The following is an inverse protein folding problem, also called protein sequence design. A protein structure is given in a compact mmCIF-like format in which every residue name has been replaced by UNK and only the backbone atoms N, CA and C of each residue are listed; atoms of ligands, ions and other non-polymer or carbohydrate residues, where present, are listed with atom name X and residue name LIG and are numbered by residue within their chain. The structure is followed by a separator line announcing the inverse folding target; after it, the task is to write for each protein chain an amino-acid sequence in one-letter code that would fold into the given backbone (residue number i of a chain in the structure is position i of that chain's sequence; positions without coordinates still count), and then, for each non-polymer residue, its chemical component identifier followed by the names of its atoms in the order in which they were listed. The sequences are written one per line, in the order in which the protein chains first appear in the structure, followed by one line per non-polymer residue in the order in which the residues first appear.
data_IF_713411784000
#
_entry.id   IF_713411784000
#
_cell.length_a   1.000
_cell.length_b   1.000
_cell.length_c   1.000
_cell.angle_alpha   90.00
_cell.angle_beta   90.00
_cell.angle_gamma   90.00
#
_symmetry.space_group_name_H-M   'P 1'
#
loop_
_entity.id
_entity.type
_entity.pdbx_description
1 polymer ?
#
# COMPACT_ATOMS: atom_id res chain seq x y z
N UNK A 1 39.39 -18.77 -13.73
CA UNK A 1 38.32 -19.90 -14.46
C UNK A 1 37.15 -18.43 -15.62
N UNK A 2 37.41 -18.42 -16.57
CA UNK A 2 37.09 -17.38 -17.08
C UNK A 2 35.98 -17.75 -17.75
N UNK A 3 35.13 -17.46 -17.40
CA UNK A 3 33.24 -17.75 -18.22
C UNK A 3 33.36 -17.09 -19.19
N UNK A 4 33.57 -17.52 -20.70
CA UNK A 4 32.85 -17.15 -21.09
C UNK A 4 31.49 -16.66 -21.79
N UNK A 5 30.97 -15.11 -22.22
CA UNK A 5 29.93 -14.61 -22.37
C UNK A 5 28.96 -15.87 -23.28
N UNK A 6 27.98 -16.18 -22.87
CA UNK A 6 26.87 -16.76 -23.57
C UNK A 6 26.47 -16.29 -24.87
N UNK A 7 26.76 -16.58 -25.71
CA UNK A 7 26.09 -15.80 -26.97
C UNK A 7 24.88 -16.02 -27.16
N UNK A 8 24.02 -15.22 -27.10
CA UNK A 8 22.79 -15.33 -26.68
C UNK A 8 22.27 -15.55 -28.68
N UNK A 9 20.96 -16.02 -28.39
CA UNK A 9 20.61 -16.46 -29.58
C UNK A 9 19.66 -15.49 -30.68
N UNK A 10 19.64 -16.08 -31.65
CA UNK A 10 19.10 -14.74 -32.40
C UNK A 10 17.69 -14.74 -32.25
N UNK A 11 16.79 -15.64 -31.83
CA UNK A 11 15.30 -15.68 -31.36
C UNK A 11 15.53 -15.04 -29.73
N UNK A 12 16.26 -15.45 -28.56
CA UNK A 12 16.42 -14.51 -27.86
C UNK A 12 16.54 -13.16 -27.65
N UNK A 13 17.29 -12.88 -28.97
CA UNK A 13 17.42 -11.26 -28.77
C UNK A 13 15.94 -10.71 -29.49
N UNK A 14 15.29 -10.90 -30.19
CA UNK A 14 13.95 -10.63 -30.98
C UNK A 14 13.05 -10.74 -29.97
N UNK A 15 12.77 -11.36 -29.06
CA UNK A 15 12.11 -11.95 -28.09
C UNK A 15 12.42 -10.62 -27.08
N UNK A 16 14.05 -10.29 -26.53
CA UNK A 16 14.42 -9.28 -25.78
C UNK A 16 14.06 -7.58 -26.34
N UNK A 17 14.15 -7.52 -27.65
CA UNK A 17 13.63 -6.29 -28.51
C UNK A 17 12.26 -6.35 -28.10
N UNK A 18 10.89 -6.94 -28.30
CA UNK A 18 9.97 -6.88 -28.54
C UNK A 18 9.69 -6.54 -26.93
N UNK A 19 10.22 -7.06 -25.98
CA UNK A 19 9.51 -7.32 -24.66
C UNK A 19 10.41 -6.01 -24.53
N UNK A 20 11.02 -4.88 -24.72
CA UNK A 20 12.14 -3.77 -24.68
C UNK A 20 10.82 -2.46 -24.42
N UNK A 21 10.31 -3.18 -26.20
CA UNK A 21 9.55 -1.80 -26.86
C UNK A 21 8.23 -1.76 -26.01
N UNK A 22 7.55 -3.30 -25.48
CA UNK A 22 6.54 -3.03 -24.20
C UNK A 22 6.52 -2.32 -23.13
N UNK A 23 8.13 -2.61 -22.55
CA UNK A 23 7.89 -1.95 -21.63
C UNK A 23 8.63 -0.78 -21.58
N UNK A 24 9.04 -0.03 -22.75
CA UNK A 24 9.00 1.32 -22.49
C UNK A 24 7.75 1.62 -22.80
N UNK A 25 6.96 1.36 -23.64
CA UNK A 25 5.25 1.97 -23.92
C UNK A 25 4.63 1.69 -22.34
N UNK A 26 4.68 0.63 -21.65
CA UNK A 26 3.66 0.08 -20.30
C UNK A 26 3.13 1.25 -19.73
N UNK A 27 3.65 2.97 -19.63
CA UNK A 27 2.64 3.84 -18.91
C UNK A 27 1.71 4.18 -19.98
N UNK A 28 1.94 4.25 -21.17
CA UNK A 28 1.15 4.70 -22.53
C UNK A 28 -0.46 3.61 -21.66
N UNK A 29 0.07 2.31 -21.61
CA UNK A 29 -0.79 1.30 -21.70
C UNK A 29 -1.77 1.59 -20.64
N UNK A 30 -0.83 2.14 -19.69
CA UNK A 30 -1.73 2.33 -18.36
C UNK A 30 -2.63 3.55 -18.07
N UNK A 31 -2.45 4.65 -19.33
CA UNK A 31 -2.88 5.59 -19.49
C UNK A 31 -4.28 5.53 -20.66
N UNK A 32 -4.22 4.78 -20.98
CA UNK A 32 -4.98 4.30 -22.39
C UNK A 32 -6.23 3.37 -20.85
N UNK A 33 -5.79 2.45 -20.54
CA UNK A 33 -6.67 2.11 -19.40
C UNK A 33 -7.58 2.72 -18.97
N UNK A 34 -6.98 3.91 -18.27
CA UNK A 34 -7.57 5.04 -17.33
C UNK A 34 -8.63 5.96 -18.40
N UNK A 35 -7.92 5.82 -19.62
CA UNK A 35 -9.24 6.74 -20.12
C UNK A 35 -10.47 6.17 -21.00
N UNK A 36 -10.15 4.59 -21.04
CA UNK A 36 -11.09 3.88 -20.65
C UNK A 36 -11.65 3.69 -20.06
N UNK A 37 -11.77 3.45 -18.98
CA UNK A 37 -12.48 3.57 -17.50
C UNK A 37 -13.30 4.86 -17.43
N UNK A 38 -12.40 6.04 -17.98
CA UNK A 38 -13.21 7.07 -17.63
C UNK A 38 -14.46 7.27 -18.29
N UNK A 39 -14.16 6.49 -20.06
CA UNK A 39 -15.31 6.50 -21.06
C UNK A 39 -16.19 5.48 -20.86
N UNK A 40 -15.97 4.81 -19.00
CA UNK A 40 -16.84 3.71 -19.40
C UNK A 40 -16.80 2.20 -19.85
N UNK A 41 -15.82 1.95 -20.47
CA UNK A 41 -15.34 1.33 -21.47
C UNK A 41 -14.46 0.44 -20.46
N UNK A 42 -14.99 -0.43 -19.95
CA UNK A 42 -14.51 -1.37 -18.75
C UNK A 42 -13.97 -2.77 -19.34
N UNK A 43 -14.63 -3.10 -20.77
CA UNK A 43 -13.53 -4.17 -21.18
C UNK A 43 -12.24 -3.79 -21.67
N UNK A 44 -12.22 -2.53 -22.08
CA UNK A 44 -10.81 -2.08 -22.88
C UNK A 44 -9.72 -1.65 -21.73
N UNK A 45 -10.71 -1.08 -20.42
CA UNK A 45 -9.92 -0.49 -20.05
C UNK A 45 -9.15 -1.93 -19.00
N UNK A 46 -10.07 -2.89 -18.30
CA UNK A 46 -9.39 -4.36 -18.05
C UNK A 46 -8.49 -4.70 -18.60
N UNK A 47 -8.55 -4.98 -20.32
CA UNK A 47 -7.66 -5.17 -20.93
C UNK A 47 -6.25 -4.90 -20.77
N UNK A 48 -6.23 -3.06 -20.75
CA UNK A 48 -5.12 -2.66 -21.05
C UNK A 48 -4.18 -2.45 -19.98
N UNK A 49 -4.99 -2.43 -18.40
CA UNK A 49 -4.14 -2.92 -17.35
C UNK A 49 -3.87 -4.55 -16.91
N UNK A 50 -4.63 -5.44 -17.32
CA UNK A 50 -3.74 -7.01 -17.65
C UNK A 50 -3.31 -6.47 -17.96
N UNK A 51 -2.38 -5.77 -19.00
CA UNK A 51 -1.20 -6.07 -20.61
C UNK A 51 -0.10 -5.54 -19.49
N UNK A 52 -0.72 -3.97 -19.15
CA UNK A 52 0.14 -3.56 -17.97
C UNK A 52 1.21 -4.36 -16.74
N UNK A 53 0.27 -4.71 -16.54
CA UNK A 53 0.23 -5.73 -15.27
C UNK A 53 1.29 -7.08 -15.61
N UNK A 54 0.82 -7.95 -16.85
CA UNK A 54 1.77 -8.61 -17.62
C UNK A 54 3.15 -8.45 -17.84
N UNK A 55 3.51 -7.13 -18.19
CA UNK A 55 3.98 -6.68 -18.33
C UNK A 55 5.20 -6.47 -17.37
N UNK A 56 4.96 -6.48 -16.48
CA UNK A 56 5.31 -5.77 -14.96
C UNK A 56 6.00 -7.24 -14.33
N UNK A 57 5.00 -7.98 -14.81
CA UNK A 57 5.08 -9.70 -13.91
C UNK A 57 6.50 -9.88 -15.05
N UNK A 58 6.00 -10.21 -16.13
CA UNK A 58 7.53 -10.06 -16.84
C UNK A 58 8.88 -9.89 -16.36
N UNK A 59 8.82 -8.63 -16.14
CA UNK A 59 9.57 -7.71 -15.71
C UNK A 59 10.56 -8.54 -14.30
N UNK A 60 9.57 -9.15 -13.36
CA UNK A 60 10.24 -9.27 -12.40
C UNK A 60 10.19 -10.96 -12.37
N UNK A 61 10.43 -11.22 -13.55
CA UNK A 61 10.16 -13.02 -13.97
C UNK A 61 9.20 -13.84 -12.69
N UNK A 62 7.91 -13.16 -12.80
CA UNK A 62 6.47 -13.48 -11.78
C UNK A 62 5.57 -14.60 -12.60
N UNK A 63 4.97 -15.82 -12.25
CA UNK A 63 4.02 -16.22 -13.02
C UNK A 63 3.16 -15.51 -13.34
N UNK A 64 2.25 -14.05 -12.55
CA UNK A 64 1.22 -13.94 -13.14
C UNK A 64 1.38 -12.30 -12.38
N UNK A 65 0.29 -11.92 -12.68
CA UNK A 65 0.32 -10.05 -12.11
C UNK A 65 -0.20 -10.17 -10.51
N UNK A 66 -1.06 -12.02 -10.15
CA UNK A 66 -1.17 -11.44 -8.74
C UNK A 66 0.17 -12.28 -7.96
N UNK A 67 0.99 -12.41 -8.59
CA UNK A 67 2.38 -13.08 -7.82
C UNK A 67 3.43 -12.01 -7.81
N UNK A 68 3.07 -10.87 -8.49
CA UNK A 68 3.31 -9.69 -7.89
C UNK A 68 4.03 -9.60 -6.24
N UNK A 69 4.77 -8.73 -5.49
CA UNK A 69 5.11 -8.44 -4.38
C UNK A 69 5.92 -7.39 -4.68
N UNK A 70 5.89 -6.44 -2.98
CA UNK A 70 6.54 -4.99 -3.23
C UNK A 70 8.30 -5.46 -2.59
N UNK A 71 8.38 -7.13 -2.13
CA UNK A 71 9.81 -7.45 -1.82
C UNK A 71 10.36 -7.44 -3.43
N UNK A 72 9.99 -7.36 -4.43
CA UNK A 72 10.08 -7.84 -6.07
C UNK A 72 10.45 -6.47 -7.01
N UNK A 73 10.57 -5.03 -5.78
CA UNK A 73 10.82 -3.88 -6.50
C UNK A 73 11.95 -3.20 -5.61
N UNK A 74 12.48 -2.43 -5.85
CA UNK A 74 13.26 -1.77 -5.04
C UNK A 74 12.71 -0.44 -4.63
N UNK A 75 12.77 0.06 -3.58
CA UNK A 75 11.91 1.18 -3.27
C UNK A 75 12.48 2.17 -3.14
N UNK A 76 13.67 2.44 -3.67
CA UNK A 76 14.38 3.61 -3.90
C UNK A 76 14.50 4.10 -5.56
N UNK A 77 14.54 2.71 -6.79
CA UNK A 77 14.43 3.09 -7.69
C UNK A 77 13.47 2.99 -8.60
N UNK A 78 12.07 2.09 -8.03
CA UNK A 78 11.02 2.16 -8.57
C UNK A 78 9.72 2.02 -7.85
N UNK A 79 9.65 3.49 -7.05
CA UNK A 79 8.64 3.69 -5.88
C UNK A 79 7.12 3.82 -7.02
N UNK A 80 7.63 4.75 -7.86
CA UNK A 80 6.44 4.99 -9.18
C UNK A 80 5.66 3.54 -10.20
N UNK A 81 6.47 3.17 -10.51
CA UNK A 81 6.16 1.32 -10.45
C UNK A 81 5.28 0.79 -9.45
N UNK A 82 5.70 0.59 -8.24
CA UNK A 82 5.00 -0.03 -6.98
C UNK A 82 3.60 0.92 -6.72
N UNK A 83 3.54 2.80 -6.84
CA UNK A 83 2.42 3.67 -7.07
C UNK A 83 1.43 2.75 -8.16
N UNK A 84 2.01 2.80 -9.32
CA UNK A 84 1.07 2.63 -10.22
C UNK A 84 0.54 1.24 -10.56
N UNK A 85 1.14 0.13 -9.82
CA UNK A 85 0.77 -1.09 -9.28
C UNK A 85 -0.50 -1.11 -8.50
N UNK A 86 -0.48 -0.43 -7.30
CA UNK A 86 -1.55 -0.42 -6.80
C UNK A 86 -2.46 0.39 -7.23
N UNK A 87 -2.28 1.13 -8.03
CA UNK A 87 -3.22 2.12 -8.53
C UNK A 87 -4.17 1.50 -9.50
N UNK A 88 -3.78 0.70 -10.23
CA UNK A 88 -4.22 -0.15 -10.91
C UNK A 88 -4.76 -1.25 -10.68
N UNK A 89 -4.37 -2.07 -9.76
CA UNK A 89 -5.31 -2.62 -8.89
C UNK A 89 -6.75 -2.20 -8.02
N UNK A 90 -6.53 -1.04 -7.92
CA UNK A 90 -7.48 -0.47 -7.09
C UNK A 90 -8.92 -0.44 -8.28
N UNK A 91 -8.02 0.03 -9.83
CA UNK A 91 -9.08 0.27 -10.80
C UNK A 91 -9.79 -1.03 -11.36
N UNK A 92 -8.64 -2.21 -11.05
CA UNK A 92 -9.92 -3.73 -11.98
C UNK A 92 -10.54 -3.46 -10.68
N UNK A 93 -10.30 -3.33 -9.44
CA UNK A 93 -11.10 -3.60 -8.39
C UNK A 93 -12.62 -2.91 -8.75
N UNK A 94 -12.54 -1.41 -8.90
CA UNK A 94 -13.46 -0.62 -9.30
C UNK A 94 -14.48 -1.44 -10.77
N UNK A 95 -13.71 -1.91 -11.75
CA UNK A 95 -14.28 -2.95 -12.77
C UNK A 95 -14.92 -4.14 -12.22
N UNK A 96 -14.64 -4.65 -11.33
CA UNK A 96 -14.81 -6.09 -10.49
C UNK A 96 -15.91 -5.96 -9.88
N UNK A 97 -16.02 -4.60 -9.30
CA UNK A 97 -17.55 -4.06 -8.30
C UNK A 97 -18.49 -4.14 -9.20
N UNK A 98 -18.87 -4.04 -10.49
CA UNK A 98 -19.45 -3.82 -11.16
C UNK A 98 -20.51 -4.97 -11.41
N UNK A 99 -20.27 -6.00 -11.05
CA UNK A 99 -21.39 -7.28 -10.55
C UNK A 99 -20.66 -8.23 -9.25
N UNK A 100 -21.35 -8.96 -8.75
CA UNK A 100 -21.53 -9.73 -7.52
C UNK A 100 -20.55 -10.84 -7.99
N UNK A 101 -20.53 -11.73 -9.38
CA UNK A 101 -20.10 -12.40 -10.03
C UNK A 101 -18.70 -12.41 -9.57
N UNK A 102 -18.51 -11.47 -9.66
CA UNK A 102 -16.60 -11.57 -9.69
C UNK A 102 -16.10 -10.53 -8.43
N UNK A 103 -16.37 -10.94 -7.15
CA UNK A 103 -16.51 -10.29 -6.41
C UNK A 103 -14.88 -11.27 -5.86
N UNK A 104 -14.83 -12.67 -5.99
CA UNK A 104 -13.55 -12.64 -5.52
C UNK A 104 -12.37 -11.90 -6.39
N UNK A 105 -12.55 -11.93 -7.25
CA UNK A 105 -11.35 -10.76 -8.19
C UNK A 105 -11.30 -9.63 -7.57
N UNK A 106 -12.44 -8.86 -7.25
CA UNK A 106 -12.63 -7.92 -6.58
C UNK A 106 -11.96 -7.61 -5.51
N UNK A 107 -12.06 -8.75 -4.45
CA UNK A 107 -11.33 -9.24 -3.24
C UNK A 107 -9.73 -8.92 -3.61
N UNK A 108 -9.27 -10.15 -4.51
CA UNK A 108 -7.72 -10.79 -5.13
C UNK A 108 -7.39 -9.21 -5.35
N UNK A 109 -7.87 -8.28 -6.25
CA UNK A 109 -7.36 -7.26 -5.87
C UNK A 109 -7.27 -5.72 -5.30
N UNK A 110 -8.10 -5.72 -4.71
CA UNK A 110 -8.26 -4.96 -3.13
C UNK A 110 -7.31 -5.65 -2.36
N UNK A 111 -6.72 -6.90 -1.78
CA UNK A 111 -5.58 -7.79 -1.21
C UNK A 111 -4.63 -7.14 -1.88
N UNK A 112 -4.32 -7.29 -3.01
CA UNK A 112 -2.76 -6.32 -4.13
C UNK A 112 -2.80 -4.84 -3.32
N UNK A 113 -4.11 -4.15 -3.86
CA UNK A 113 -3.69 -2.48 -3.41
C UNK A 113 -3.21 -2.11 -2.08
N UNK A 114 -3.96 -3.24 -1.02
CA UNK A 114 -3.45 -3.00 0.43
C UNK A 114 -1.82 -3.78 0.16
N UNK A 115 -1.43 -4.15 -0.21
CA UNK A 115 -0.19 -4.99 0.22
C UNK A 115 0.65 -3.86 -0.41
N UNK A 116 0.68 -3.29 -1.88
CA UNK A 116 1.24 -2.36 -2.12
C UNK A 116 1.38 -1.00 -1.75
N UNK A 117 0.15 -0.43 -1.08
CA UNK A 117 -0.09 0.81 -0.33
C UNK A 117 0.09 0.50 0.81
N UNK A 118 0.61 -0.40 1.93
CA UNK A 118 0.76 -0.47 3.32
C UNK A 118 2.41 -0.42 3.57
N UNK A 119 2.88 0.25 4.60
CA UNK A 119 4.10 0.50 4.40
C UNK A 119 5.29 1.74 3.45
N UNK A 120 4.29 1.88 2.45
CA UNK A 120 4.49 2.47 1.76
C UNK A 120 4.63 4.23 1.46
N UNK A 121 5.73 4.82 1.06
CA UNK A 121 5.55 6.69 1.44
C UNK A 121 4.15 7.30 0.79
N UNK A 122 3.66 6.28 -0.15
CA UNK A 122 2.22 6.98 -0.74
C UNK A 122 1.19 6.58 -0.12
N UNK A 123 1.37 5.89 1.13
CA UNK A 123 -0.07 4.68 1.90
C UNK A 123 -1.08 5.50 2.15
N UNK A 124 -0.63 7.06 2.50
CA UNK A 124 -1.55 8.04 3.29
C UNK A 124 -2.77 8.47 1.89
N UNK A 125 -2.03 8.91 1.16
CA UNK A 125 -2.36 8.91 -0.47
C UNK A 125 -3.38 7.77 -1.03
N UNK A 126 -2.97 6.79 -1.23
CA UNK A 126 -4.21 5.90 -1.78
C UNK A 126 -5.25 5.65 -0.03
N UNK A 127 -5.18 6.18 0.68
CA UNK A 127 -5.99 5.72 1.60
C UNK A 127 -7.45 7.07 1.45
N UNK A 128 -6.52 7.70 1.14
CA UNK A 128 -7.23 9.06 0.66
C UNK A 128 -8.14 8.93 -0.32
N UNK A 129 -7.41 8.46 -1.32
CA UNK A 129 -8.05 7.76 -2.74
C UNK A 129 -8.75 6.97 -2.63
N UNK A 130 -9.05 6.21 -2.08
CA UNK A 130 -10.07 5.22 -1.57
C UNK A 130 -11.11 5.50 -0.39
N UNK A 131 -10.98 6.12 0.39
CA UNK A 131 -11.65 6.84 1.67
C UNK A 131 -12.66 7.84 0.24
N UNK A 132 -12.27 8.95 -0.13
CA UNK A 132 -12.88 9.70 -0.77
C UNK A 132 -13.87 9.01 -2.09
N UNK A 133 -13.50 7.59 -2.38
CA UNK A 133 -14.77 7.22 -3.22
C UNK A 133 -15.29 6.52 -2.64
N UNK A 134 -15.04 5.53 -1.37
CA UNK A 134 -16.08 5.04 -0.50
C UNK A 134 -17.51 6.81 0.13
N UNK A 135 -16.73 7.58 -0.20
CA UNK A 135 -17.72 8.84 0.19
C UNK A 135 -18.58 9.16 -0.44
N UNK A 136 -18.32 9.32 -1.66
CA UNK A 136 -18.80 9.25 -3.13
C UNK A 136 -19.78 8.09 -3.53
N UNK A 137 -19.54 6.93 -2.72
CA UNK A 137 -20.48 6.31 -3.17
C UNK A 137 -20.43 5.47 -4.56
N UNK A 138 -19.26 5.46 -5.00
CA UNK A 138 -18.67 4.98 -6.53
C UNK A 138 -18.73 3.01 -6.19
N UNK A 139 -18.67 2.37 -5.35
CA UNK A 139 -18.55 0.95 -5.00
C UNK A 139 -20.08 0.30 -4.86
N UNK A 140 -19.98 -0.48 -5.57
CA UNK A 140 -21.60 -0.99 -5.43
C UNK A 140 -21.13 -2.18 -4.01
N UNK A 141 -20.31 -2.99 -3.74
CA UNK A 141 -19.39 -4.13 -2.80
C UNK A 141 -19.18 -2.49 -1.32
N UNK A 142 -19.35 -1.95 -1.01
CA UNK A 142 -19.24 -0.82 -0.42
C UNK A 142 -18.31 -1.60 1.12
N UNK A 143 -18.70 -2.64 1.35
CA UNK A 143 -18.04 -3.56 2.03
C UNK A 143 -16.70 -4.35 2.26
N UNK A 144 -16.39 -4.25 1.35
CA UNK A 144 -14.89 -4.43 0.42
C UNK A 144 -13.81 -3.54 0.38
N UNK A 145 -14.57 -2.38 0.29
CA UNK A 145 -13.14 -1.24 -0.12
C UNK A 145 -13.54 -0.31 1.31
N UNK A 146 -14.46 -0.75 2.19
CA UNK A 146 -14.26 -0.42 3.89
C UNK A 146 -12.97 -1.70 4.23
N UNK A 147 -13.39 -2.18 3.88
CA UNK A 147 -12.36 -3.87 4.67
C UNK A 147 -10.70 -3.05 4.28
N UNK A 148 -10.61 -2.99 2.58
CA UNK A 148 -9.20 -2.97 2.46
C UNK A 148 -9.12 -1.01 2.82
N UNK A 149 -10.00 -0.23 3.03
CA UNK A 149 -9.27 0.93 3.19
C UNK A 149 -8.56 0.56 5.52
N UNK A 150 -9.72 0.30 5.73
CA UNK A 150 -9.08 -0.54 7.46
C UNK A 150 -7.77 -1.52 7.34
N UNK A 151 -7.77 -2.15 6.55
CA UNK A 151 -6.38 -3.43 6.12
C UNK A 151 -5.24 -2.29 6.18
N UNK A 152 -5.60 -1.47 5.26
CA UNK A 152 -4.06 -0.21 5.05
C UNK A 152 -3.73 0.28 6.20
N UNK A 153 -4.10 0.78 7.20
CA UNK A 153 -4.14 1.51 8.13
C UNK A 153 -3.39 0.03 9.60
N UNK A 154 -4.42 -0.93 9.50
CA UNK A 154 -4.01 -2.15 10.35
C UNK A 154 -2.74 -3.05 10.43
N UNK A 155 -2.61 -3.06 8.76
CA UNK A 155 -1.32 -3.65 8.39
C UNK A 155 0.01 -2.70 8.39
N UNK A 156 -0.14 -1.35 8.17
CA UNK A 156 1.03 -0.25 8.55
C UNK A 156 1.57 -0.66 9.77
N UNK A 157 2.64 -0.45 9.71
CA UNK A 157 3.94 -0.53 10.56
C UNK A 157 4.23 0.65 10.98
N UNK A 158 3.54 1.61 10.68
CA UNK A 158 3.57 3.47 11.08
C UNK A 158 3.28 3.48 12.32
N UNK A 159 3.64 3.81 13.30
CA UNK A 159 2.92 4.56 14.63
C UNK A 159 3.23 6.08 14.12
N UNK A 160 2.39 6.93 13.79
CA UNK A 160 2.59 8.10 13.10
C UNK A 160 3.09 8.86 14.75
N UNK A 161 2.21 9.40 15.91
CA UNK A 161 2.49 10.10 16.84
C UNK A 161 4.23 9.45 17.47
N UNK A 162 4.24 8.29 17.99
CA UNK A 162 5.26 7.79 18.42
C UNK A 162 6.16 7.70 17.60
N UNK A 163 6.66 7.66 16.03
CA UNK A 163 7.85 8.00 15.48
C UNK A 163 8.27 8.53 14.89
N UNK A 164 7.01 10.09 15.25
CA UNK A 164 7.12 11.50 15.24
C UNK A 164 8.02 11.82 16.15
N UNK A 165 7.43 11.40 17.81
CA UNK A 165 8.81 11.68 19.20
C UNK A 165 9.78 11.13 18.71
N UNK A 166 10.26 9.62 18.75
CA UNK A 166 11.15 8.84 18.74
C UNK A 166 11.94 8.42 17.69
N UNK A 167 11.30 8.19 16.16
CA UNK A 167 11.90 7.83 15.15
C UNK A 167 11.27 6.57 14.87
N UNK A 168 11.19 5.60 14.02
CA UNK A 168 11.11 4.45 13.24
C UNK A 168 11.68 3.22 14.27
N UNK A 169 12.96 3.28 14.74
CA UNK A 169 13.93 2.14 15.07
C UNK A 169 13.65 2.16 16.72
N UNK A 170 13.22 3.49 17.36
CA UNK A 170 12.96 3.15 18.68
C UNK A 170 12.79 2.45 19.56
N UNK A 171 12.87 2.05 20.81
CA UNK A 171 12.45 0.58 21.75
C UNK A 171 10.68 0.75 21.76
N UNK A 172 10.88 2.49 22.41
CA UNK A 172 9.21 2.38 22.92
C UNK A 172 8.55 2.60 21.39
N UNK A 173 9.01 2.94 20.48
CA UNK A 173 8.10 2.85 18.72
C UNK A 173 7.79 1.70 19.11
N UNK A 174 8.24 0.34 18.84
CA UNK A 174 8.73 -1.20 19.30
C UNK A 174 7.23 -1.67 19.92
N UNK A 175 7.40 -0.91 21.34
CA UNK A 175 6.65 -1.40 22.25
C UNK A 175 5.15 -1.04 22.11
N UNK A 176 4.98 0.18 21.68
CA UNK A 176 3.49 0.61 20.47
C UNK A 176 3.23 0.09 19.60
N UNK A 177 4.46 -0.50 18.38
CA UNK A 177 3.50 -1.62 17.44
C UNK A 177 2.72 -2.94 18.42
N UNK A 178 4.03 -3.58 19.07
CA UNK A 178 3.82 -4.41 19.95
C UNK A 178 1.99 -3.94 20.74
N UNK A 179 1.80 -3.19 21.40
CA UNK A 179 0.35 -2.75 21.30
C UNK A 179 -0.65 -2.92 20.83
N UNK A 180 0.16 -2.31 19.74
CA UNK A 180 -1.47 -1.71 18.26
C UNK A 180 -1.63 -3.32 17.99
N UNK A 181 -0.78 -4.05 17.69
CA UNK A 181 -1.22 -6.36 17.49
C UNK A 181 -2.06 -6.29 18.60
N UNK A 182 -1.31 -6.34 19.35
CA UNK A 182 -2.50 -6.70 20.53
C UNK A 182 -3.73 -6.31 20.54
N UNK A 183 -3.86 -5.01 20.78
CA UNK A 183 -5.36 -4.59 20.08
C UNK A 183 -5.95 -4.67 19.56
N UNK A 184 -5.64 -5.08 18.19
CA UNK A 184 -6.38 -5.15 16.82
C UNK A 184 -7.34 -6.86 17.25
N UNK A 185 -6.58 -8.11 18.02
CA UNK A 185 -7.06 -8.96 18.17
C UNK A 185 -8.75 -8.95 18.94
N UNK A 186 -8.79 -7.37 19.59
CA UNK A 186 -10.04 -7.10 19.99
C UNK A 186 -11.17 -5.64 19.17
N UNK A 187 -12.35 -6.26 19.74
CA UNK A 187 -12.98 -5.17 18.68
C UNK A 187 -13.21 -3.78 19.06
N UNK A 188 -12.88 -3.48 19.82
CA UNK A 188 -12.44 -2.10 20.63
C UNK A 188 -11.33 -1.73 19.96
N UNK A 189 -10.36 -2.51 20.10
CA UNK A 189 -8.74 -2.10 19.90
C UNK A 189 -8.47 -1.43 18.88
N UNK A 190 -9.58 -2.51 16.93
CA UNK A 190 -9.38 -2.36 15.76
C UNK A 190 -10.37 -0.77 15.57
N UNK A 191 -11.49 -0.06 16.22
CA UNK A 191 -11.72 0.88 16.23
C UNK A 191 -10.89 1.88 16.74
N UNK A 192 -10.17 1.65 17.97
CA UNK A 192 -9.17 2.67 18.51
C UNK A 192 -7.92 2.62 17.73
N UNK A 193 -7.39 1.94 17.13
CA UNK A 193 -6.65 1.70 15.91
C UNK A 193 -7.44 2.61 14.66
N UNK A 194 -8.48 2.50 14.45
CA UNK A 194 -8.70 3.04 13.31
C UNK A 194 -8.97 4.62 13.43
N UNK A 195 -9.83 4.87 14.16
CA UNK A 195 -9.52 6.24 14.58
C UNK A 195 -8.55 7.27 14.49
N UNK A 196 -7.42 6.55 15.75
CA UNK A 196 -5.98 6.51 16.00
C UNK A 196 -5.25 7.30 14.88
N UNK A 197 -5.60 5.93 13.90
CA UNK A 197 -5.09 6.36 12.49
C UNK A 197 -5.16 7.36 11.48
N UNK A 198 -6.78 7.49 11.37
CA UNK A 198 -7.43 8.65 10.97
C UNK A 198 -7.05 10.36 10.85
N UNK A 199 -7.24 10.12 12.36
CA UNK A 199 -6.52 11.32 12.89
C UNK A 199 -4.87 11.49 12.53
N UNK A 200 -4.20 10.63 13.10
CA UNK A 200 -2.90 11.11 13.26
C UNK A 200 -1.94 11.21 11.78
N UNK A 201 -2.72 10.78 10.67
CA UNK A 201 -2.18 10.03 9.98
C UNK A 201 -2.26 11.93 8.79
N UNK A 202 -3.41 12.65 9.54
CA UNK A 202 -3.67 14.33 9.29
C UNK A 202 -2.77 15.22 9.88
N UNK A 203 -2.54 15.12 11.42
CA UNK A 203 -2.52 15.84 12.43
C UNK A 203 -0.57 15.67 11.97
N UNK A 204 0.20 14.66 11.84
CA UNK A 204 1.37 14.61 12.02
C UNK A 204 1.99 15.05 11.06
N UNK A 205 1.91 14.73 9.89
CA UNK A 205 2.46 15.92 8.95
C UNK A 205 2.29 17.19 9.46
N UNK A 206 1.30 17.98 9.51
CA UNK A 206 1.66 19.24 9.93
C UNK A 206 2.81 19.45 11.21
N UNK A 207 2.64 18.95 12.32
CA UNK A 207 3.31 18.89 13.51
C UNK A 207 4.83 18.67 12.98
N UNK A 208 5.36 17.93 11.85
CA UNK A 208 6.57 17.68 10.87
C UNK A 208 6.83 19.33 10.87
N UNK A 209 6.42 20.51 10.13
CA UNK A 209 6.45 21.51 9.75
C UNK A 209 6.76 22.07 11.22
N UNK A 210 6.67 22.03 12.12
CA UNK A 210 5.91 23.34 13.37
C UNK A 210 7.01 22.45 13.94
N UNK A 211 8.02 23.75 14.07
CA UNK A 211 9.18 24.05 15.49
C UNK A 211 8.33 24.10 16.74
N UNK A 212 6.97 24.80 16.91
CA UNK A 212 6.38 24.67 18.43
C UNK A 212 6.38 23.13 18.71
N UNK A 213 5.35 22.72 17.60
CA UNK A 213 5.28 21.43 18.20
C UNK A 213 6.13 20.41 17.76
N UNK A 214 7.59 20.31 17.16
CA UNK A 214 8.85 19.64 17.77
C UNK A 214 9.15 19.87 19.35
N UNK A 215 9.30 21.14 20.06
CA UNK A 215 9.48 21.81 21.29
C UNK A 215 8.26 20.54 22.23
N UNK A 216 6.84 21.13 21.89
CA UNK A 216 5.67 20.56 22.73
C UNK A 216 6.05 19.07 22.64
N UNK A 217 6.41 18.41 21.45
CA UNK A 217 6.33 17.22 21.70
C UNK A 217 7.48 16.14 22.59
N UNK A 218 8.55 16.95 22.66
CA UNK A 218 9.96 16.69 23.43
C UNK A 218 9.39 17.34 25.17
N UNK A 219 8.76 18.07 25.17
CA UNK A 219 8.41 18.44 26.60
C UNK A 219 7.08 17.74 27.26
N UNK A 220 6.00 17.35 26.36
CA UNK A 220 4.64 16.86 26.88
C UNK A 220 4.68 15.38 26.23
N UNK A 221 4.61 15.53 24.99
CA UNK A 221 4.74 13.79 24.61
C UNK A 221 5.27 13.21 25.06
N UNK A 222 6.48 12.93 25.00
CA UNK A 222 7.67 12.34 25.06
C UNK A 222 7.59 11.35 26.03
N UNK A 223 7.40 12.41 27.62
CA UNK A 223 7.33 11.82 29.19
C UNK A 223 6.34 10.86 29.14
N UNK A 224 4.77 11.58 28.58
CA UNK A 224 3.88 10.74 28.67
C UNK A 224 3.98 9.40 28.21
N UNK A 225 4.49 8.91 26.54
CA UNK A 225 4.96 7.76 25.78
C UNK A 225 5.76 7.04 27.11
N UNK A 226 6.97 7.56 27.54
CA UNK A 226 7.65 6.92 28.31
C UNK A 226 6.85 6.18 29.52
N UNK A 227 6.17 6.97 30.39
CA UNK A 227 6.02 6.61 31.35
C UNK A 227 4.68 5.02 31.23
N UNK A 228 3.87 6.05 30.16
CA UNK A 228 2.82 4.78 29.62
C UNK A 228 3.83 3.52 28.91
N UNK A 229 4.42 3.05 28.01
CA UNK A 229 5.44 2.20 28.09
C UNK A 229 6.23 1.52 28.93
N UNK A 230 6.71 2.31 29.85
CA UNK A 230 6.84 1.51 31.35
C UNK A 230 6.22 1.11 32.58
N UNK A 231 4.65 1.63 32.50
CA UNK A 231 4.16 1.22 33.61
C UNK A 231 3.13 0.21 32.96
N UNK A 232 2.52 0.54 31.78
CA UNK A 232 1.00 -0.30 31.43
C UNK A 232 1.53 -1.41 30.46
N UNK A 233 2.29 -1.12 29.21
CA UNK A 233 2.76 -1.97 28.38
C UNK A 233 3.39 -3.08 28.68
N UNK A 234 4.23 -2.80 29.87
CA UNK A 234 5.28 -4.07 30.29
C UNK A 234 4.12 -4.88 31.04
N UNK A 235 3.31 -4.19 31.56
CA UNK A 235 2.18 -5.12 32.42
C UNK A 235 1.04 -5.77 31.23
N UNK A 236 1.11 -5.54 30.40
CA UNK A 236 0.06 -6.08 29.50
C UNK A 236 1.23 -6.97 28.89
N UNK A 237 2.01 -7.04 27.76
CA UNK A 237 3.25 -7.50 27.23
C UNK A 237 3.32 -8.69 27.73
N UNK A 238 3.82 -8.49 28.94
CA UNK A 238 4.18 -9.10 30.10
C UNK A 238 3.12 -10.88 30.36
N UNK A 239 1.78 -10.58 29.96
CA UNK A 239 0.68 -11.20 30.40
C UNK A 239 0.22 -12.21 29.01
N UNK A 240 0.49 -11.77 27.81
CA UNK A 240 0.95 -12.54 26.93
C UNK A 240 1.61 -13.28 26.24
#
# INVERSE_FOLDING_TARGET
MNSTPKKISREEREKLLVFKHKFENRITIARFGKESLDAGDYGNALHRFVEYMGIMAEYKEVKDLFSLRVSHFDPKKELTEMMMISHIFLQMARIYDASPKFQDECRRCLDQFVAFSSNQPYQVVNSELIRKSIKKSLYKQTELFLEAHRKIYTQSKKCYVVTFCYGTNHPITQDYRALKDWMLNYSWGRDFVRIYYTYSSELVPRWEQSLAMHFFSKLLIRPVLVLFSKTILRFILNKC
#
